data_IF_074057091105
#
_entry.id   IF_074057091105
#
_cell.length_a   1.000
_cell.length_b   1.000
_cell.length_c   1.000
_cell.angle_alpha   90.00
_cell.angle_beta   90.00
_cell.angle_gamma   90.00
#
_symmetry.space_group_name_H-M   'P 1'
#
loop_
_entity.id
_entity.type
_entity.pdbx_description
1 polymer ?
#
# COMPACT_ATOMS: atom_id res chain seq x y z
N UNK A 1 6.31 7.99 -6.12
CA UNK A 1 7.48 7.19 -5.54
C UNK A 1 8.38 8.11 -4.62
N UNK A 2 8.40 7.78 -3.62
CA UNK A 2 9.45 8.92 -2.69
C UNK A 2 10.53 8.40 -2.28
N UNK A 3 11.84 9.22 -1.92
CA UNK A 3 12.86 8.85 -1.61
C UNK A 3 12.98 7.65 -0.16
N UNK A 4 13.79 6.65 -0.48
CA UNK A 4 14.08 5.31 0.67
C UNK A 4 12.75 4.67 0.47
N UNK A 5 12.09 4.34 -0.79
CA UNK A 5 11.43 3.10 -0.81
C UNK A 5 11.49 2.02 -1.07
N UNK A 6 11.41 1.28 -0.95
CA UNK A 6 11.76 -0.25 -1.48
C UNK A 6 10.12 -1.35 -2.20
N UNK A 7 10.55 -1.31 -2.92
CA UNK A 7 9.12 -1.82 -3.87
C UNK A 7 10.12 -3.12 -4.53
N UNK A 8 9.33 -4.33 -3.73
CA UNK A 8 9.66 -5.62 -4.26
C UNK A 8 8.88 -6.18 -5.43
N UNK A 9 9.37 -7.34 -6.04
CA UNK A 9 8.84 -7.46 -7.25
C UNK A 9 7.90 -8.56 -7.25
N UNK A 10 6.95 -8.53 -8.42
CA UNK A 10 5.67 -8.68 -8.09
C UNK A 10 4.62 -7.82 -7.57
N UNK A 11 5.13 -6.51 -7.43
CA UNK A 11 4.43 -5.88 -6.59
C UNK A 11 3.64 -4.55 -7.89
N UNK A 12 2.24 -4.55 -8.10
CA UNK A 12 1.38 -3.95 -9.01
C UNK A 12 0.99 -2.34 -8.32
N UNK A 13 1.45 -1.21 -8.74
CA UNK A 13 1.62 0.12 -8.91
C UNK A 13 0.46 1.12 -9.54
N UNK A 14 -0.87 1.15 -9.51
CA UNK A 14 -1.97 1.73 -10.44
C UNK A 14 -1.37 3.69 -10.38
N UNK A 15 -2.31 3.94 -11.12
CA UNK A 15 -2.24 5.30 -11.26
C UNK A 15 -2.58 6.30 -10.33
N UNK A 16 -1.34 7.53 -10.37
CA UNK A 16 -1.74 8.30 -9.50
C UNK A 16 -1.91 8.20 -7.63
N UNK A 17 -1.10 6.89 -8.12
CA UNK A 17 -0.75 6.50 -6.34
C UNK A 17 0.35 6.94 -5.80
N UNK A 18 -0.10 6.96 -4.31
CA UNK A 18 1.66 8.22 -3.70
C UNK A 18 1.96 7.60 -2.93
N UNK A 19 2.97 7.14 -2.46
CA UNK A 19 4.46 6.06 -2.05
C UNK A 19 5.10 6.73 -1.39
N UNK A 20 4.78 7.40 0.11
CA UNK A 20 5.74 7.94 0.73
C UNK A 20 7.19 7.42 1.26
N UNK A 21 8.01 7.86 1.62
CA UNK A 21 9.38 7.83 2.14
C UNK A 21 9.32 7.03 2.90
N UNK A 22 10.35 6.07 2.73
CA UNK A 22 10.70 4.44 3.84
C UNK A 22 9.89 4.09 4.08
N UNK A 23 9.01 3.40 2.54
CA UNK A 23 7.86 2.47 2.77
C UNK A 23 8.54 1.37 2.21
N UNK A 24 8.62 0.09 3.06
CA UNK A 24 8.84 -0.88 2.73
C UNK A 24 7.72 -1.77 1.74
N UNK A 25 7.91 -2.94 0.78
CA UNK A 25 6.69 -3.91 0.97
C UNK A 25 7.55 -4.99 0.56
N UNK A 26 6.89 -6.50 1.24
CA UNK A 26 7.75 -7.20 0.77
C UNK A 26 6.99 -8.26 0.18
N UNK A 27 7.39 -9.81 -0.34
CA UNK A 27 6.79 -10.39 -1.95
C UNK A 27 7.22 -11.75 -0.65
N UNK A 28 7.35 -11.92 0.31
CA UNK A 28 7.58 -13.78 0.77
C UNK A 28 7.55 -13.44 1.98
N UNK A 29 6.69 -14.61 2.34
CA UNK A 29 5.82 -14.71 3.26
C UNK A 29 6.47 -16.02 4.07
N UNK A 30 7.74 -16.33 4.06
CA UNK A 30 8.36 -17.43 4.27
C UNK A 30 9.72 -17.28 4.95
N UNK A 31 9.85 -15.52 4.43
CA UNK A 31 11.48 -15.05 5.16
C UNK A 31 12.59 -15.70 4.63
N UNK A 32 12.43 -15.82 3.53
CA UNK A 32 13.69 -16.76 3.25
C UNK A 32 13.77 -18.36 3.37
N UNK A 33 12.84 -19.09 4.49
CA UNK A 33 13.30 -20.49 4.78
C UNK A 33 13.02 -21.43 4.45
N UNK A 34 12.22 -21.31 2.76
CA UNK A 34 11.74 -22.54 2.78
C UNK A 34 12.24 -22.41 0.79
N UNK A 35 12.18 -23.79 -0.11
CA UNK A 35 12.13 -23.53 -1.56
C UNK A 35 10.40 -23.45 -1.48
N UNK A 36 9.97 -23.83 -0.82
CA UNK A 36 8.54 -23.38 -1.21
C UNK A 36 7.84 -21.85 -1.50
N UNK A 37 8.90 -21.05 -0.96
CA UNK A 37 8.43 -19.71 -1.19
C UNK A 37 8.80 -19.41 -2.72
N UNK A 38 9.35 -19.98 -3.26
CA UNK A 38 9.20 -19.16 -4.79
C UNK A 38 7.96 -20.16 -5.77
N UNK A 39 7.23 -20.58 -4.83
CA UNK A 39 5.74 -20.85 -5.78
C UNK A 39 4.86 -19.48 -5.27
N UNK A 40 4.91 -18.58 -4.40
CA UNK A 40 4.40 -17.93 -3.32
C UNK A 40 4.61 -16.42 -3.17
N UNK A 41 5.82 -15.74 -4.15
CA UNK A 41 6.02 -14.64 -3.96
C UNK A 41 4.71 -13.77 -4.43
N UNK A 42 4.40 -13.01 -3.81
CA UNK A 42 3.35 -12.16 -3.90
C UNK A 42 3.94 -10.71 -3.89
N UNK A 43 3.91 -9.73 -4.07
CA UNK A 43 4.39 -8.25 -3.97
C UNK A 43 2.28 -7.64 -3.78
N UNK A 44 3.11 -6.44 -3.20
CA UNK A 44 1.69 -5.62 -3.30
C UNK A 44 0.97 -5.11 -4.42
N UNK A 45 -0.51 -4.91 -4.47
CA UNK A 45 -0.90 -4.31 -5.00
C UNK A 45 -1.68 -2.76 -4.54
N UNK A 46 -1.17 -1.86 -5.14
CA UNK A 46 -1.84 -0.07 -4.69
C UNK A 46 -2.60 -0.19 -6.08
N UNK A 47 -3.82 0.27 -5.62
CA UNK A 47 -5.11 0.86 -6.48
C UNK A 47 -4.97 2.20 -6.65
N UNK A 48 -5.38 2.58 -8.40
CA UNK A 48 -5.37 3.91 -8.38
C UNK A 48 -5.94 4.88 -7.23
N UNK A 49 -4.93 5.77 -7.14
CA UNK A 49 -5.85 7.44 -6.04
C UNK A 49 -5.06 6.63 -4.38
N UNK A 50 -4.36 5.36 -4.41
CA UNK A 50 -4.44 5.27 -2.81
C UNK A 50 -3.15 5.57 -2.79
N UNK A 51 -2.92 6.00 -1.64
CA UNK A 51 -1.61 6.40 -0.55
C UNK A 51 -1.20 5.89 0.58
N UNK A 52 0.21 5.71 0.47
CA UNK A 52 0.86 4.98 1.93
C UNK A 52 1.86 5.54 2.43
N UNK A 53 1.68 5.85 3.37
CA UNK A 53 2.41 7.07 4.77
C UNK A 53 3.48 6.13 4.45
N UNK A 54 4.62 7.17 5.57
CA UNK A 54 5.90 7.06 5.04
C UNK A 54 6.37 5.83 6.15
N UNK A 55 7.41 5.36 6.43
CA UNK A 55 7.72 4.21 6.86
C UNK A 55 6.58 3.23 7.14
N UNK A 56 5.67 3.15 6.12
CA UNK A 56 4.71 1.92 6.19
C UNK A 56 5.57 0.40 6.05
N UNK A 57 4.99 -0.87 6.18
CA UNK A 57 5.45 -1.74 5.80
C UNK A 57 3.85 -2.64 5.80
N UNK A 58 4.03 -3.06 4.24
CA UNK A 58 3.04 -4.16 3.52
C UNK A 58 3.29 -5.44 3.93
N UNK A 59 2.74 -6.83 4.21
CA UNK A 59 3.02 -7.93 3.80
C UNK A 59 2.63 -8.22 2.58
N UNK A 60 3.35 -9.18 2.17
CA UNK A 60 3.29 -10.15 0.84
C UNK A 60 1.43 -10.19 0.65
N UNK A 61 1.08 -9.79 -0.67
CA UNK A 61 -0.33 -10.62 -1.15
C UNK A 61 -1.16 -9.52 -1.30
N UNK A 62 -0.67 -8.45 -0.22
CA UNK A 62 -1.74 -7.00 0.15
C UNK A 62 -2.06 -6.30 -0.75
N UNK A 63 -3.38 -6.16 -1.19
CA UNK A 63 -4.06 -5.10 -2.01
C UNK A 63 -4.82 -3.53 -1.12
N UNK A 64 -4.06 -2.31 -1.46
CA UNK A 64 -4.75 -1.05 -0.99
C UNK A 64 -5.46 -1.03 -1.90
N UNK A 65 -6.66 -0.84 -1.40
CA UNK A 65 -7.79 -0.41 -2.60
C UNK A 65 -7.91 1.26 -3.20
N UNK A 66 -8.94 1.39 -4.02
CA UNK A 66 -8.68 2.58 -4.53
C UNK A 66 -9.19 3.62 -3.86
N UNK A 67 -8.38 4.73 -3.79
CA UNK A 67 -8.53 5.96 -3.24
C UNK A 67 -8.34 5.60 -1.40
N UNK A 68 -7.88 4.52 -1.28
CA UNK A 68 -7.72 4.27 0.41
C UNK A 68 -6.79 4.77 1.02
N UNK A 69 -6.43 4.62 2.03
CA UNK A 69 -4.94 6.00 2.77
C UNK A 69 -5.01 4.92 3.95
N UNK A 70 -3.19 4.34 3.86
CA UNK A 70 -2.44 3.75 4.91
C UNK A 70 -1.86 4.68 5.69
N UNK A 71 -2.02 5.04 7.06
CA UNK A 71 -1.30 6.01 7.49
C UNK A 71 0.09 5.83 8.20
N UNK A 72 0.71 6.85 8.27
CA UNK A 72 2.46 6.88 8.65
C UNK A 72 2.72 5.88 9.24
N UNK A 73 4.05 4.79 9.17
CA UNK A 73 4.56 3.94 10.11
C UNK A 73 3.23 2.69 10.43
N UNK A 74 2.75 2.73 9.74
CA UNK A 74 1.99 1.38 10.01
C UNK A 74 2.06 -0.13 9.39
N UNK A 75 1.60 -1.27 9.99
CA UNK A 75 1.80 -2.50 9.47
C UNK A 75 1.14 -2.91 8.58
N UNK A 76 0.72 -2.78 7.20
CA UNK A 76 -0.11 -3.71 6.75
C UNK A 76 -0.17 -4.82 6.35
N UNK A 77 -1.13 -6.00 7.00
CA UNK A 77 -1.30 -6.95 7.06
C UNK A 77 -2.27 -8.29 6.33
N UNK A 78 -3.70 -6.97 5.72
CA UNK A 78 -4.44 -7.40 5.40
C UNK A 78 -4.93 -6.69 4.28
N UNK A 79 -5.60 -6.87 3.29
CA UNK A 79 -6.19 -5.88 2.25
C UNK A 79 -7.25 -4.54 2.79
N UNK A 80 -6.98 -3.41 2.28
CA UNK A 80 -7.32 -2.12 2.61
C UNK A 80 -8.14 -2.15 1.92
N UNK A 81 -9.87 -1.74 2.75
CA UNK A 81 -10.43 -1.48 1.80
C UNK A 81 -10.76 -0.59 1.09
N UNK A 82 -11.21 0.05 -0.46
CA UNK A 82 -11.49 0.85 -1.07
C UNK A 82 -11.96 2.21 -0.24
N UNK A 83 -11.60 3.45 -0.64
CA UNK A 83 -11.85 4.46 0.52
C UNK A 83 -11.79 4.64 1.55
N UNK A 84 -11.48 3.82 2.35
CA UNK A 84 -10.84 3.77 3.64
C UNK A 84 -9.27 4.06 4.33
N UNK A 85 -9.29 4.68 5.61
CA UNK A 85 -8.24 4.82 6.25
C UNK A 85 -7.95 3.78 7.10
N UNK A 86 -6.93 3.23 6.64
CA UNK A 86 -6.37 2.34 8.12
C UNK A 86 -5.03 3.22 8.86
N UNK A 87 -4.28 2.48 10.30
CA UNK A 87 -3.65 3.12 10.77
C UNK A 87 -3.20 1.88 12.18
N UNK A 88 -1.84 2.02 12.28
CA UNK A 88 -1.41 1.06 13.59
C UNK A 88 -0.60 -0.37 12.93
N UNK A 89 -0.18 -0.71 14.06
CA UNK A 89 0.31 -2.24 14.04
C UNK A 89 -0.36 -3.18 14.46
N UNK A 90 -1.22 -4.19 14.11
CA UNK A 90 -1.36 -4.43 12.63
C UNK A 90 -2.41 -3.19 12.21
N UNK A 91 -2.67 -2.98 11.28
CA UNK A 91 -3.44 -1.74 10.60
C UNK A 91 -4.56 -1.97 10.85
N UNK A 92 -5.51 -1.30 11.27
CA UNK A 92 -6.64 -1.65 11.18
C UNK A 92 -7.65 -0.75 10.60
N UNK A 93 -8.92 -0.70 9.85
CA UNK A 93 -9.44 0.47 9.29
C UNK A 93 -9.85 1.26 10.59
N UNK A 94 -9.64 2.59 10.46
CA UNK A 94 -10.14 4.11 11.36
C UNK A 94 -11.45 4.70 10.89
N UNK A 95 -11.14 5.13 9.88
CA UNK A 95 -12.79 5.71 8.96
C UNK A 95 -12.41 6.15 7.44
N UNK A 96 -13.21 6.23 7.14
CA UNK A 96 -13.31 6.85 5.47
C UNK A 96 -12.60 8.20 5.11
N UNK A 97 -11.76 8.00 4.12
CA UNK A 97 -11.17 9.21 3.81
C UNK A 97 -12.02 10.68 3.39
N UNK A 98 -11.94 11.56 3.73
CA UNK A 98 -12.55 12.74 3.48
C UNK A 98 -12.61 12.99 1.63
N UNK A 99 -13.91 13.27 1.74
CA UNK A 99 -14.50 13.27 0.24
C UNK A 99 -13.18 14.32 -0.77
N UNK A 100 -12.98 15.45 -0.14
CA UNK A 100 -11.67 16.38 -0.46
C UNK A 100 -10.39 15.76 -1.23
N UNK A 101 -10.22 14.52 -0.54
CA UNK A 101 -9.21 13.99 -0.60
C UNK A 101 -9.15 12.73 -1.42
N UNK A 102 -10.29 12.53 -1.98
CA UNK A 102 -10.61 11.34 -3.26
C UNK A 102 -9.71 11.76 -4.31
N UNK A 103 -8.98 11.12 -4.88
CA UNK A 103 -8.35 11.52 -6.16
C UNK A 103 -9.26 12.15 -7.48
N UNK A 104 -11.05 11.74 -7.10
CA UNK A 104 -11.68 12.70 -8.32
C UNK A 104 -11.97 14.29 -7.65
N UNK A 105 -11.55 14.34 -6.66
CA UNK A 105 -11.31 16.03 -5.87
C UNK A 105 -10.07 16.27 -5.81
N UNK A 106 -9.14 15.96 -6.08
CA UNK A 106 -7.59 16.51 -6.07
C UNK A 106 -7.43 17.37 -6.98
N UNK A 107 -8.09 17.99 -8.34
CA UNK A 107 -7.80 18.47 -8.77
C UNK A 107 -6.88 18.23 -9.84
N UNK A 108 -7.34 16.71 -10.33
CA UNK A 108 -5.75 16.37 -11.20
C UNK A 108 -5.85 16.37 -12.58
N UNK A 109 -5.23 16.73 -13.78
CA UNK A 109 -5.60 16.43 -15.44
C UNK A 109 -4.53 15.80 -15.67
N UNK A 110 -5.40 15.28 -16.81
CA UNK A 110 -4.65 13.74 -17.26
C UNK A 110 -3.87 14.94 -18.68
N UNK A 111 -2.42 14.77 -18.34
CA UNK A 111 -1.78 15.41 -19.51
C UNK A 111 -2.10 14.80 -20.65
#
# INVERSE_FOLDING_TARGET
>A
LESECYITAYSTLEDRVFIAPGVVTSNDNFVGRTAERFKHFKGVTVKKGAGVGAGTVTLPGVTIGEDALVAAASVVSRDVPARMIVLGTPARVWREVPVEQLLENQGWVDA
#
